data_IF_755993674550
#
_entry.id   IF_755993674550
#
_cell.length_a   1.000
_cell.length_b   1.000
_cell.length_c   1.000
_cell.angle_alpha   90.00
_cell.angle_beta   90.00
_cell.angle_gamma   90.00
#
_symmetry.space_group_name_H-M   'P 1'
#
loop_
_entity.id
_entity.type
_entity.pdbx_description
1 polymer ?
#
# COMPACT_ATOMS: atom_id res chain seq x y z
N UNK A 1 -28.66 -19.44 18.71
CA UNK A 1 -30.22 -19.33 19.09
C UNK A 1 -30.57 -19.16 20.50
N UNK A 2 -31.28 -20.10 21.47
CA UNK A 2 -31.80 -20.37 22.56
C UNK A 2 -30.63 -19.15 23.73
N UNK A 3 -29.74 -19.21 23.59
CA UNK A 3 -28.98 -17.96 24.35
C UNK A 3 -29.22 -16.57 24.31
N UNK A 4 -29.31 -16.63 22.90
CA UNK A 4 -30.05 -14.83 22.78
C UNK A 4 -31.32 -14.94 23.27
N UNK A 5 -32.10 -15.54 22.42
CA UNK A 5 -33.77 -15.60 23.44
C UNK A 5 -33.70 -15.10 24.84
N UNK A 6 -32.42 -16.47 25.33
CA UNK A 6 -32.58 -16.01 26.92
C UNK A 6 -32.34 -14.91 27.55
N UNK A 7 -31.33 -14.07 27.03
CA UNK A 7 -30.96 -12.73 27.31
C UNK A 7 -31.43 -11.55 26.76
N UNK A 8 -32.71 -11.87 25.52
CA UNK A 8 -32.97 -11.08 25.14
C UNK A 8 -32.49 -9.99 23.81
N UNK A 9 -31.55 -10.90 23.23
CA UNK A 9 -30.74 -10.26 22.09
C UNK A 9 -31.12 -10.50 20.79
N UNK A 10 -31.52 -9.51 20.25
CA UNK A 10 -31.16 -9.90 18.65
C UNK A 10 -30.45 -9.52 17.67
N UNK A 11 -30.56 -10.74 16.38
CA UNK A 11 -29.56 -10.59 15.96
C UNK A 11 -29.18 -9.44 15.01
N UNK A 12 -28.18 -9.15 14.32
CA UNK A 12 -27.87 -8.13 13.17
C UNK A 12 -26.96 -9.10 12.45
N UNK A 13 -27.55 -8.63 11.20
CA UNK A 13 -27.94 -9.49 9.70
C UNK A 13 -26.13 -8.43 8.69
N UNK A 14 -26.22 -7.43 9.18
CA UNK A 14 -25.25 -6.18 8.64
C UNK A 14 -24.20 -5.37 9.31
N UNK A 15 -23.21 -5.09 9.46
CA UNK A 15 -22.41 -4.46 10.48
C UNK A 15 -21.48 -3.60 9.19
N UNK A 16 -21.92 -2.28 8.89
CA UNK A 16 -21.57 -1.42 7.96
C UNK A 16 -20.40 -0.54 9.18
N UNK A 17 -19.06 -0.64 9.21
CA UNK A 17 -18.20 -0.24 10.08
C UNK A 17 -16.65 0.66 9.39
N UNK A 18 -16.97 1.79 9.58
CA UNK A 18 -15.12 2.17 9.16
C UNK A 18 -14.26 2.84 10.39
N UNK A 19 -12.97 2.33 10.53
CA UNK A 19 -12.25 3.10 11.18
C UNK A 19 -12.10 4.63 11.37
N UNK A 20 -11.87 4.88 12.45
CA UNK A 20 -11.54 6.54 12.53
C UNK A 20 -10.27 6.53 11.67
N UNK A 21 -9.81 7.90 10.72
CA UNK A 21 -8.72 7.93 10.26
C UNK A 21 -7.31 7.92 11.03
N UNK A 22 -7.23 7.19 11.51
CA UNK A 22 -5.62 7.63 12.43
C UNK A 22 -4.73 7.99 11.75
N UNK A 23 -4.22 7.15 10.88
CA UNK A 23 -3.35 7.47 9.49
C UNK A 23 -3.19 9.17 8.92
N UNK A 24 -4.86 9.54 8.41
CA UNK A 24 -4.72 10.90 8.40
C UNK A 24 -4.55 11.50 9.35
N UNK A 25 -5.20 11.35 10.84
CA UNK A 25 -4.98 12.20 11.75
C UNK A 25 -3.48 12.22 12.19
N UNK A 26 -2.81 11.22 12.41
CA UNK A 26 -0.98 11.46 13.06
C UNK A 26 -0.36 11.70 11.43
N UNK A 27 -0.91 12.32 9.96
CA UNK A 27 -0.11 12.66 9.33
C UNK A 27 0.08 13.81 9.12
N UNK A 28 -1.07 14.66 9.95
CA UNK A 28 -1.28 16.44 9.70
C UNK A 28 -0.03 16.78 10.87
N UNK A 29 0.47 18.19 10.57
CA UNK A 29 1.22 18.62 11.39
C UNK A 29 0.39 19.00 12.79
N UNK A 30 2.09 19.07 13.68
CA UNK A 30 1.47 19.03 14.98
C UNK A 30 0.89 18.49 15.69
N UNK A 31 0.33 17.49 15.39
CA UNK A 31 -0.41 16.21 16.16
C UNK A 31 0.62 15.59 17.29
N UNK A 32 0.34 15.91 18.63
CA UNK A 32 1.06 15.47 19.69
C UNK A 32 0.55 14.13 19.89
N UNK A 33 1.17 13.47 20.50
CA UNK A 33 1.21 12.32 21.14
C UNK A 33 -0.02 11.29 21.40
N UNK A 34 -0.40 12.13 22.50
CA UNK A 34 -1.65 11.85 23.55
C UNK A 34 -2.88 12.22 22.79
N UNK A 35 -3.61 13.23 21.62
CA UNK A 35 -3.81 13.15 20.62
C UNK A 35 -4.05 12.18 19.62
N UNK A 36 -3.05 11.45 18.84
CA UNK A 36 -2.74 10.47 18.55
C UNK A 36 -3.31 8.93 19.25
N UNK A 37 -2.87 8.65 20.19
CA UNK A 37 -3.49 8.04 21.13
C UNK A 37 -5.14 7.90 21.51
N UNK A 38 -6.04 9.02 21.58
CA UNK A 38 -7.01 9.33 21.66
C UNK A 38 -8.03 9.07 20.43
N UNK A 39 -6.92 8.99 19.26
CA UNK A 39 -8.00 8.60 17.72
C UNK A 39 -7.66 6.81 17.42
N UNK A 40 -6.87 6.17 18.66
CA UNK A 40 -6.92 4.67 18.48
C UNK A 40 -8.70 4.65 18.70
N UNK A 41 -9.12 3.83 17.86
CA UNK A 41 -10.40 3.07 17.83
C UNK A 41 -10.17 1.57 18.29
N UNK A 42 -10.93 1.55 19.35
CA UNK A 42 -10.88 0.31 20.26
C UNK A 42 -12.20 -0.85 19.68
N UNK A 43 -13.51 0.62 19.80
CA UNK A 43 -14.86 -0.32 19.55
C UNK A 43 -14.93 -0.99 18.04
N UNK A 44 -14.37 -0.03 16.78
CA UNK A 44 -14.20 -0.30 15.40
C UNK A 44 -13.80 -1.47 15.22
N UNK A 45 -12.57 -2.13 15.69
CA UNK A 45 -11.84 -3.79 15.43
C UNK A 45 -12.81 -4.24 15.95
N UNK A 46 -12.98 -4.48 17.34
CA UNK A 46 -13.51 -5.06 17.98
C UNK A 46 -14.80 -5.91 17.29
N UNK A 47 -15.67 -4.76 16.56
CA UNK A 47 -17.16 -5.03 16.46
C UNK A 47 -16.79 -5.90 14.55
N UNK A 48 -15.98 -5.25 13.68
CA UNK A 48 -15.45 -5.80 12.39
C UNK A 48 -15.09 -6.91 12.74
N UNK A 49 -14.34 -7.28 13.48
CA UNK A 49 -13.30 -8.78 13.71
C UNK A 49 -14.82 -9.62 14.17
N UNK A 50 -15.62 -9.41 14.94
CA UNK A 50 -16.76 -10.19 15.34
C UNK A 50 -17.95 -10.26 14.34
N UNK A 51 -18.07 -9.38 13.37
CA UNK A 51 -18.56 -9.45 12.74
C UNK A 51 -18.24 -10.40 11.32
N UNK A 52 -16.76 -10.27 11.19
CA UNK A 52 -15.99 -10.85 10.23
C UNK A 52 -15.60 -12.57 10.43
N UNK A 53 -15.60 -12.96 11.79
CA UNK A 53 -15.68 -14.02 11.84
C UNK A 53 -17.48 -15.21 12.13
N UNK A 54 -18.31 -14.18 12.23
CA UNK A 54 -19.48 -14.37 11.91
C UNK A 54 -20.00 -14.28 10.21
N UNK A 55 -19.13 -13.95 9.60
CA UNK A 55 -19.62 -13.85 7.83
C UNK A 55 -20.25 -14.79 8.04
N UNK A 56 -20.75 -15.95 8.23
CA UNK A 56 -21.90 -17.03 7.43
C UNK A 56 -23.04 -16.48 7.72
N UNK A 57 -23.31 -15.85 9.07
CA UNK A 57 -24.55 -15.04 9.24
C UNK A 57 -24.69 -13.63 9.29
N UNK A 58 -23.80 -12.79 9.30
CA UNK A 58 -23.57 -11.25 8.99
C UNK A 58 -22.91 -10.57 8.04
N UNK A 59 -23.42 -9.78 7.40
CA UNK A 59 -22.72 -9.21 6.28
C UNK A 59 -21.42 -7.93 7.08
N UNK A 60 -20.33 -7.75 6.96
CA UNK A 60 -19.57 -7.25 7.64
C UNK A 60 -19.00 -6.00 5.96
N UNK A 61 -18.93 -5.00 6.12
CA UNK A 61 -18.34 -3.75 5.35
C UNK A 61 -17.97 -2.72 6.41
N UNK A 62 -16.79 -2.71 5.53
CA UNK A 62 -15.49 -1.88 6.13
C UNK A 62 -14.92 -0.82 5.34
N UNK A 63 -15.85 -0.54 3.90
CA UNK A 63 -15.42 0.33 2.86
C UNK A 63 -16.74 0.68 1.96
N UNK A 64 -17.33 2.19 1.76
CA UNK A 64 -18.18 2.57 1.29
C UNK A 64 -18.01 2.11 -0.22
N UNK A 65 -17.25 2.06 -0.88
CA UNK A 65 -17.26 1.40 -1.98
C UNK A 65 -17.94 -0.34 -2.62
N UNK A 66 -17.76 -1.00 -1.30
CA UNK A 66 -18.32 -2.30 -1.29
C UNK A 66 -19.97 -2.18 -1.27
N UNK A 67 -20.73 -0.65 -1.25
CA UNK A 67 -22.16 -0.31 -0.40
C UNK A 67 -23.09 -0.42 -1.64
N UNK A 68 -22.92 -0.34 -2.67
CA UNK A 68 -23.58 -0.31 -4.26
C UNK A 68 -23.63 -1.40 -4.48
N UNK A 69 -22.24 -2.70 -4.45
CA UNK A 69 -22.58 -3.90 -4.96
C UNK A 69 -23.34 -4.67 -4.47
N UNK A 70 -23.61 -4.42 -2.86
CA UNK A 70 -23.82 -5.28 -1.78
C UNK A 70 -25.23 -4.82 -1.97
N UNK A 71 -25.87 -3.53 -1.62
CA UNK A 71 -27.03 -3.55 -2.12
C UNK A 71 -27.93 -3.95 -3.07
N UNK A 72 -26.87 -4.21 -4.45
CA UNK A 72 -27.54 -4.84 -5.33
C UNK A 72 -28.66 -6.23 -5.52
N UNK A 73 -26.77 -6.91 -4.67
CA UNK A 73 -27.77 -8.60 -4.04
C UNK A 73 -28.22 -8.44 -3.32
N UNK A 74 -28.30 -7.36 -2.01
CA UNK A 74 -29.49 -7.76 -1.06
C UNK A 74 -31.19 -7.72 -2.02
N UNK A 75 -31.35 -6.58 -2.74
CA UNK A 75 -31.64 -6.42 -3.45
C UNK A 75 -32.50 -7.95 -4.85
N UNK A 76 -31.31 -8.37 -5.13
CA UNK A 76 -31.54 -9.76 -5.87
C UNK A 76 -31.95 -11.08 -5.03
N UNK A 77 -32.19 -10.90 -3.32
CA UNK A 77 -32.63 -11.79 -2.98
C UNK A 77 -31.62 -12.43 -1.94
N UNK A 78 -30.16 -11.62 -1.63
CA UNK A 78 -29.18 -11.84 -0.75
C UNK A 78 -27.67 -12.26 -1.01
N UNK A 79 -26.68 -11.68 -0.47
CA UNK A 79 -25.59 -11.96 -0.61
C UNK A 79 -25.25 -13.23 0.23
N UNK A 80 -24.33 -13.86 -1.22
CA UNK A 80 -24.07 -15.28 -1.29
C UNK A 80 -23.06 -15.62 -0.18
N UNK A 81 -22.62 -16.67 0.11
CA UNK A 81 -21.70 -16.92 1.23
C UNK A 81 -19.88 -16.91 0.88
N UNK A 82 -20.07 -17.07 -0.62
CA UNK A 82 -18.93 -16.45 -1.17
C UNK A 82 -18.48 -15.67 -1.20
N UNK A 83 -19.58 -14.31 -1.30
CA UNK A 83 -19.09 -12.54 -1.21
C UNK A 83 -18.89 -12.28 0.20
N UNK A 84 -19.54 -12.63 1.34
CA UNK A 84 -19.40 -12.65 2.66
C UNK A 84 -18.43 -13.12 3.21
N UNK A 85 -17.73 -14.53 2.59
CA UNK A 85 -15.78 -14.97 2.87
C UNK A 85 -15.26 -13.98 2.54
N UNK A 86 -15.14 -13.69 0.81
CA UNK A 86 -14.51 -12.11 0.52
C UNK A 86 -14.54 -10.53 1.43
N UNK A 87 -15.81 -10.21 1.93
CA UNK A 87 -16.24 -8.94 2.63
C UNK A 87 -15.39 -9.33 4.13
N UNK A 88 -15.64 -10.81 4.54
CA UNK A 88 -15.06 -10.51 6.15
C UNK A 88 -13.17 -10.95 6.20
N UNK A 89 -12.85 -11.33 4.60
CA UNK A 89 -11.45 -11.32 4.48
C UNK A 89 -10.84 -9.78 3.99
N UNK A 90 -11.78 -9.21 3.28
CA UNK A 90 -11.28 -7.76 3.41
C UNK A 90 -11.54 -6.96 4.50
N UNK A 91 -12.45 -7.15 5.68
CA UNK A 91 -12.50 -7.06 7.00
C UNK A 91 -11.31 -6.96 7.84
N UNK A 92 -11.01 -8.16 7.88
CA UNK A 92 -9.29 -8.59 8.52
C UNK A 92 -8.48 -8.04 7.75
N UNK A 93 -8.17 -7.73 6.61
CA UNK A 93 -6.95 -7.10 5.97
C UNK A 93 -7.35 -5.84 6.36
N UNK A 94 -7.99 -5.40 6.71
CA UNK A 94 -8.48 -3.75 6.76
C UNK A 94 -8.09 -3.28 8.18
N UNK A 95 -8.55 -4.27 9.31
CA UNK A 95 -7.98 -4.44 10.80
C UNK A 95 -6.28 -4.08 11.34
N UNK A 96 -5.71 -5.56 10.23
CA UNK A 96 -4.58 -5.67 9.97
C UNK A 96 -3.43 -3.94 9.69
N UNK A 97 -3.93 -3.84 8.61
CA UNK A 97 -3.15 -3.05 8.31
C UNK A 97 -3.45 -1.38 9.19
N UNK A 98 -4.61 -1.48 9.81
CA UNK A 98 -4.86 -0.34 11.17
C UNK A 98 -4.09 -0.59 12.01
N UNK A 99 -3.57 -1.98 12.46
CA UNK A 99 -2.80 -2.45 13.61
C UNK A 99 -1.51 -2.01 13.36
N UNK A 100 -1.29 -2.23 12.17
CA UNK A 100 0.14 -2.02 11.49
C UNK A 100 0.45 -0.68 11.97
N UNK A 101 -0.55 0.43 11.01
CA UNK A 101 -0.51 1.58 11.40
C UNK A 101 -0.10 2.23 12.33
N UNK A 102 -0.99 1.53 13.61
CA UNK A 102 -0.51 2.04 15.14
C UNK A 102 0.61 1.76 15.60
N UNK A 103 1.17 0.48 15.19
CA UNK A 103 2.41 -0.47 15.64
C UNK A 103 3.54 0.51 15.09
N UNK A 104 3.35 1.63 13.90
CA UNK A 104 4.24 2.07 12.75
C UNK A 104 4.31 3.58 13.78
N UNK A 105 3.26 3.78 14.38
CA UNK A 105 3.28 5.22 14.56
C UNK A 105 4.04 4.84 16.41
N UNK A 106 3.68 3.93 17.01
CA UNK A 106 4.04 3.47 18.26
C UNK A 106 5.68 3.50 18.75
N UNK A 107 6.31 3.25 17.47
CA UNK A 107 7.99 2.85 17.74
C UNK A 107 8.63 3.94 16.50
N UNK A 108 7.87 5.19 16.88
CA UNK A 108 8.67 6.13 15.72
C UNK A 108 9.66 6.46 16.65
N UNK A 109 9.92 6.59 17.59
CA UNK A 109 10.97 7.04 18.60
C UNK A 109 12.19 6.02 18.98
N UNK A 110 11.99 5.17 18.12
CA UNK A 110 13.07 3.60 18.82
C UNK A 110 13.64 3.73 17.76
N UNK A 111 14.97 3.64 18.09
CA UNK A 111 16.16 3.75 17.50
C UNK A 111 16.84 2.63 16.46
N UNK A 112 16.09 1.56 17.19
CA UNK A 112 16.39 -0.10 16.46
C UNK A 112 15.46 -0.65 15.95
N UNK A 113 16.22 -1.74 14.63
CA UNK A 113 15.07 -2.85 14.28
C UNK A 113 14.42 -3.61 15.13
N UNK A 114 12.94 -3.53 15.25
CA UNK A 114 12.34 -4.35 15.97
C UNK A 114 12.71 -5.84 15.98
N UNK A 115 12.23 -6.28 17.25
CA UNK A 115 12.06 -7.63 17.10
C UNK A 115 10.80 -8.58 16.06
N UNK A 116 9.94 -7.85 16.04
CA UNK A 116 8.77 -8.42 15.21
C UNK A 116 8.24 -6.76 14.60
N UNK A 117 8.27 -7.23 13.06
CA UNK A 117 7.49 -6.20 11.92
C UNK A 117 6.82 -6.50 11.45
N UNK A 118 5.72 -5.60 11.23
CA UNK A 118 4.58 -5.88 10.30
C UNK A 118 4.97 -4.81 9.24
N UNK A 119 4.63 -5.20 7.88
CA UNK A 119 4.66 -4.40 6.88
C UNK A 119 2.99 -3.97 5.98
N UNK A 120 2.97 -3.17 6.21
CA UNK A 120 1.18 -2.90 5.30
C UNK A 120 1.76 -2.48 4.13
N UNK A 121 1.13 -3.09 2.43
CA UNK A 121 1.53 -3.56 1.30
C UNK A 121 0.06 -2.72 0.61
N UNK A 122 -0.35 -1.99 -0.21
CA UNK A 122 -1.38 -2.21 -1.38
C UNK A 122 -0.82 -1.97 -2.59
N UNK A 123 -1.87 -2.85 -3.30
CA UNK A 123 -1.14 -3.59 -4.42
C UNK A 123 -1.97 -2.13 -5.29
N UNK A 124 -0.64 -1.86 -6.34
CA UNK A 124 -0.97 -0.40 -7.74
C UNK A 124 -1.50 -0.94 -8.55
N UNK A 125 -0.90 -1.67 -8.83
CA UNK A 125 -0.87 -2.88 -10.56
C UNK A 125 -0.37 -3.97 -10.31
N UNK A 126 -1.21 -4.81 -11.47
CA UNK A 126 -0.42 -6.19 -11.92
C UNK A 126 0.51 -5.94 -12.87
N UNK A 127 1.46 -7.11 -12.74
CA UNK A 127 2.24 -6.89 -14.00
C UNK A 127 2.76 -8.04 -14.91
N UNK A 128 2.98 -7.71 -16.25
CA UNK A 128 3.07 -8.83 -17.16
C UNK A 128 3.44 -10.08 -16.79
N UNK A 129 4.22 -9.96 -16.11
CA UNK A 129 4.89 -10.75 -15.64
C UNK A 129 6.16 -10.36 -15.00
N UNK A 130 7.20 -11.50 -14.01
CA UNK A 130 8.29 -11.09 -13.07
C UNK A 130 9.29 -10.33 -13.71
N UNK A 131 10.68 -10.85 -13.43
CA UNK A 131 11.87 -10.67 -14.29
C UNK A 131 11.97 -11.51 -15.01
N UNK A 132 11.13 -12.91 -15.14
CA UNK A 132 11.58 -13.23 -16.77
C UNK A 132 9.52 -13.46 -16.83
N UNK A 133 9.63 -14.35 -17.84
CA UNK A 133 8.27 -14.56 -18.52
C UNK A 133 7.17 -15.60 -18.20
N UNK A 134 7.77 -16.64 -17.51
CA UNK A 134 7.28 -17.28 -17.08
C UNK A 134 6.63 -17.04 -15.39
N UNK A 135 7.15 -15.82 -14.89
CA UNK A 135 6.57 -15.64 -13.84
C UNK A 135 5.77 -14.52 -13.60
N UNK A 136 4.65 -14.76 -12.76
CA UNK A 136 3.78 -13.54 -11.94
C UNK A 136 4.39 -12.74 -11.14
N UNK A 137 3.87 -11.50 -11.51
CA UNK A 137 4.72 -10.55 -10.63
C UNK A 137 2.97 -9.10 -10.63
N UNK A 138 3.08 -8.50 -9.39
CA UNK A 138 2.53 -7.05 -9.27
C UNK A 138 3.35 -6.40 -8.12
N UNK A 139 2.78 -4.80 -8.25
CA UNK A 139 3.41 -3.72 -7.94
C UNK A 139 2.70 -3.42 -6.48
N UNK A 140 3.29 -3.34 -5.47
CA UNK A 140 2.79 -2.95 -3.94
C UNK A 140 3.52 -1.46 -3.71
N UNK A 141 2.68 -0.63 -2.78
CA UNK A 141 3.25 0.36 -2.20
C UNK A 141 3.04 0.44 -0.35
N UNK A 142 3.98 0.52 0.00
CA UNK A 142 3.90 0.53 1.49
C UNK A 142 3.21 1.57 2.10
N UNK A 143 2.35 1.36 3.02
CA UNK A 143 1.03 2.34 3.81
C UNK A 143 2.02 2.73 4.99
N UNK A 144 2.71 4.00 4.81
CA UNK A 144 3.70 4.54 5.86
C UNK A 144 2.73 5.37 6.53
N UNK A 145 3.32 5.52 8.01
CA UNK A 145 2.36 6.50 8.76
C UNK A 145 3.01 7.74 8.95
N UNK A 146 2.66 9.02 9.26
CA UNK A 146 3.47 10.16 9.00
C UNK A 146 3.43 11.13 8.06
N UNK A 147 4.40 11.74 7.68
CA UNK A 147 4.60 12.91 6.57
C UNK A 147 5.16 11.93 5.48
N UNK A 148 4.03 11.68 4.57
CA UNK A 148 4.25 11.12 3.42
C UNK A 148 4.91 11.75 2.70
N UNK A 149 6.25 11.40 2.27
CA UNK A 149 7.24 11.32 0.80
C UNK A 149 6.90 10.67 -0.18
N UNK A 150 6.18 11.18 -0.91
CA UNK A 150 5.51 10.31 -2.28
C UNK A 150 6.89 10.43 -2.87
N UNK A 151 8.00 10.03 -2.82
CA UNK A 151 9.46 9.73 -3.37
C UNK A 151 9.48 8.55 -3.65
N UNK A 152 10.36 9.02 -5.13
CA UNK A 152 11.14 7.58 -5.74
C UNK A 152 10.03 6.51 -6.97
N UNK A 153 10.17 5.62 -7.32
CA UNK A 153 9.68 4.66 -8.26
C UNK A 153 8.33 4.48 -8.41
N UNK A 154 8.10 4.19 -7.05
CA UNK A 154 6.87 3.74 -5.95
C UNK A 154 5.68 4.80 -6.41
N UNK A 155 5.58 6.40 -6.39
CA UNK A 155 5.24 7.02 -6.49
C UNK A 155 5.02 8.27 -8.66
N UNK A 156 6.15 7.47 -8.54
CA UNK A 156 6.03 8.14 -10.05
C UNK A 156 4.41 8.07 -10.94
N UNK A 157 4.73 9.11 -11.76
CA UNK A 157 3.93 9.39 -12.56
C UNK A 157 4.14 8.97 -14.23
N UNK A 158 3.43 7.75 -14.54
CA UNK A 158 4.03 7.72 -16.51
C UNK A 158 3.21 8.41 -16.98
N UNK A 159 3.73 9.07 -17.51
CA UNK A 159 3.22 10.28 -18.69
C UNK A 159 3.00 9.79 -20.32
N UNK A 160 3.63 8.88 -20.57
CA UNK A 160 3.83 8.36 -21.86
C UNK A 160 4.26 6.79 -21.68
N UNK A 161 4.24 5.81 -23.02
CA UNK A 161 4.68 4.72 -23.31
C UNK A 161 3.86 3.77 -22.77
N UNK A 162 4.26 2.79 -22.81
CA UNK A 162 3.42 0.93 -22.73
C UNK A 162 4.25 1.33 -21.25
N UNK A 163 3.13 0.16 -20.54
CA UNK A 163 3.08 -0.49 -19.09
C UNK A 163 4.42 -1.04 -18.35
N UNK A 164 4.94 -0.49 -17.27
CA UNK A 164 6.32 -0.47 -16.80
C UNK A 164 6.27 -2.52 -16.87
N UNK A 165 7.67 -3.16 -17.13
CA UNK A 165 7.65 -4.48 -16.88
C UNK A 165 8.11 -4.56 -15.26
N UNK A 166 8.78 -5.63 -14.54
CA UNK A 166 8.82 -5.68 -13.46
C UNK A 166 10.60 -5.15 -13.48
N UNK A 167 11.42 -5.50 -14.47
CA UNK A 167 12.87 -4.84 -14.66
C UNK A 167 12.85 -3.57 -15.00
N UNK A 168 11.66 -2.85 -15.34
CA UNK A 168 11.80 -1.50 -15.87
C UNK A 168 11.72 -0.59 -14.24
N UNK A 169 10.72 -1.15 -13.78
CA UNK A 169 10.97 -0.79 -12.38
C UNK A 169 11.84 -0.84 -11.10
N UNK A 170 12.69 -1.58 -11.57
CA UNK A 170 13.99 -1.95 -10.76
C UNK A 170 14.91 -1.12 -11.31
N UNK A 171 15.38 -0.80 -12.87
CA UNK A 171 16.29 -0.24 -13.45
C UNK A 171 16.09 1.21 -13.43
N UNK A 172 14.62 1.64 -12.76
CA UNK A 172 14.10 3.24 -12.42
C UNK A 172 14.94 3.38 -11.23
N UNK A 173 14.32 2.17 -10.62
CA UNK A 173 14.43 2.68 -8.83
C UNK A 173 16.37 2.54 -8.81
N UNK A 174 17.00 1.69 -9.68
CA UNK A 174 18.30 2.03 -9.21
C UNK A 174 18.94 2.99 -9.83
N UNK A 175 18.33 3.70 -11.19
CA UNK A 175 18.88 5.04 -11.37
C UNK A 175 18.61 5.97 -10.71
N UNK A 176 16.97 6.15 -10.07
CA UNK A 176 16.99 7.42 -9.40
C UNK A 176 17.69 7.07 -7.94
N UNK A 177 18.12 5.66 -7.27
CA UNK A 177 18.63 5.81 -6.11
C UNK A 177 20.34 6.75 -6.01
N UNK A 178 20.92 6.41 -7.46
CA UNK A 178 22.15 6.47 -7.93
C UNK A 178 21.96 8.32 -8.45
N UNK A 179 21.00 8.50 -8.81
CA UNK A 179 20.89 10.33 -9.40
C UNK A 179 20.88 11.07 -7.99
N UNK A 180 20.31 10.53 -7.01
CA UNK A 180 19.80 10.95 -5.58
C UNK A 180 20.49 11.46 -4.45
N UNK A 181 22.04 10.31 -4.71
CA UNK A 181 23.00 10.50 -4.26
C UNK A 181 23.93 11.95 -4.58
N UNK A 182 23.58 12.34 -5.60
CA UNK A 182 24.72 13.60 -6.23
C UNK A 182 23.51 15.09 -5.88
N UNK A 183 24.54 15.99 -5.27
CA UNK A 183 23.94 17.10 -5.44
C UNK A 183 23.71 18.30 -6.61
N UNK A 184 24.92 17.82 -7.74
CA UNK A 184 25.00 18.80 -8.52
C UNK A 184 24.04 17.97 -9.80
N UNK A 185 23.53 18.68 -10.57
CA UNK A 185 22.81 17.88 -11.66
C UNK A 185 23.58 16.77 -12.42
N UNK A 186 23.01 15.03 -12.49
CA UNK A 186 23.31 14.06 -12.67
C UNK A 186 22.41 12.89 -13.39
N UNK A 187 23.13 12.76 -14.33
CA UNK A 187 22.38 11.71 -15.56
C UNK A 187 23.17 10.08 -15.22
N UNK A 188 22.26 8.93 -15.01
CA UNK A 188 22.88 7.72 -14.70
C UNK A 188 21.92 7.19 -15.88
N UNK A 189 22.44 6.27 -16.68
CA UNK A 189 21.89 4.92 -17.21
C UNK A 189 22.39 3.87 -16.86
N UNK A 190 21.19 2.93 -16.48
CA UNK A 190 21.43 2.04 -16.20
C UNK A 190 20.58 0.60 -17.04
N UNK A 191 21.10 -0.41 -17.11
CA UNK A 191 20.95 -1.19 -17.47
C UNK A 191 21.09 -3.00 -16.50
N UNK A 192 19.72 -3.29 -16.30
CA UNK A 192 20.07 -4.64 -15.24
C UNK A 192 20.38 -3.86 -14.02
N UNK A 193 20.13 -3.39 -13.26
CA UNK A 193 20.71 -2.98 -12.46
C UNK A 193 21.44 -2.17 -12.29
N UNK A 194 22.65 -2.35 -13.04
CA UNK A 194 23.91 -2.04 -13.20
C UNK A 194 24.17 -0.61 -14.06
N UNK A 195 25.08 0.53 -13.32
CA UNK A 195 25.40 1.97 -14.06
C UNK A 195 26.03 1.33 -14.84
N UNK A 196 26.11 1.55 -16.45
CA UNK A 196 26.88 1.63 -17.50
C UNK A 196 27.40 3.40 -17.80
N UNK A 197 26.89 4.07 -17.28
CA UNK A 197 27.32 5.44 -17.72
C UNK A 197 26.74 6.40 -16.56
N UNK A 198 27.47 6.84 -16.16
CA UNK A 198 27.24 8.18 -14.77
C UNK A 198 27.94 9.24 -14.96
N UNK A 199 27.42 10.75 -15.54
CA UNK A 199 27.97 12.11 -15.20
C UNK A 199 26.88 13.19 -14.90
N UNK A 200 27.91 14.15 -14.10
CA UNK A 200 27.08 15.47 -13.29
C UNK A 200 27.94 16.23 -14.03
N UNK A 201 26.85 17.27 -14.84
CA UNK A 201 26.93 18.64 -15.27
C UNK A 201 26.13 19.56 -15.44
N UNK A 202 26.65 20.75 -14.77
CA UNK A 202 25.27 21.68 -15.20
C UNK A 202 24.06 22.25 -16.23
N UNK A 203 24.84 21.75 -17.53
CA UNK A 203 24.31 21.40 -18.71
C UNK A 203 23.75 20.02 -18.40
N UNK A 204 22.24 19.53 -18.72
CA UNK A 204 21.62 17.91 -18.80
C UNK A 204 22.07 17.40 -19.79
N UNK A 205 21.88 18.06 -21.12
CA UNK A 205 22.39 17.44 -22.19
C UNK A 205 23.22 17.20 -22.09
N UNK A 206 24.54 17.73 -22.00
CA UNK A 206 26.20 17.39 -21.59
C UNK A 206 26.18 16.33 -20.86
N UNK A 207 25.80 16.43 -19.58
CA UNK A 207 25.50 14.75 -18.67
C UNK A 207 25.05 13.75 -19.25
N UNK A 208 24.26 13.98 -20.16
CA UNK A 208 23.68 12.58 -21.16
C UNK A 208 24.51 12.49 -21.78
N UNK A 209 25.37 13.08 -22.67
CA UNK A 209 26.06 12.68 -23.47
C UNK A 209 27.41 11.86 -22.88
N UNK A 210 27.84 12.64 -22.20
CA UNK A 210 29.04 11.56 -21.18
C UNK A 210 28.36 10.51 -20.50
N UNK A 211 27.65 10.47 -19.83
CA UNK A 211 27.00 9.27 -19.48
C UNK A 211 26.83 8.27 -20.51
N UNK A 212 26.18 8.46 -21.43
CA UNK A 212 26.05 7.40 -22.74
C UNK A 212 27.36 7.06 -22.97
N UNK A 213 28.55 8.04 -22.83
CA UNK A 213 29.91 7.87 -23.43
C UNK A 213 30.71 6.43 -22.50
N UNK A 214 29.73 6.58 -21.67
CA UNK A 214 30.71 5.67 -20.51
C UNK A 214 30.71 3.79 -21.13
N UNK A 215 29.64 3.60 -21.72
CA UNK A 215 29.44 2.29 -22.03
C UNK A 215 28.27 2.29 -23.41
N UNK A 216 28.29 2.79 -24.61
CA UNK A 216 27.20 3.10 -25.70
C UNK A 216 26.75 2.31 -25.90
N UNK A 217 27.19 0.96 -25.53
CA UNK A 217 27.05 -0.77 -26.37
C UNK A 217 25.83 -0.89 -25.40
N UNK A 218 26.46 -1.16 -24.01
CA UNK A 218 25.43 -1.46 -22.82
C UNK A 218 24.20 -0.68 -22.59
N UNK A 219 24.44 0.49 -22.80
CA UNK A 219 23.16 1.75 -22.85
C UNK A 219 22.13 1.51 -23.68
N UNK A 220 22.35 0.91 -24.70
CA UNK A 220 21.44 0.78 -25.77
C UNK A 220 19.98 -0.53 -25.17
N UNK A 221 18.98 0.24 -24.73
CA UNK A 221 18.19 -0.59 -24.30
C UNK A 221 17.78 0.03 -22.86
N UNK A 222 18.61 0.25 -21.92
CA UNK A 222 18.82 1.06 -20.44
C UNK A 222 17.91 2.48 -20.83
#
# INVERSE_FOLDING_TARGET
MAQLAENNIETIDLVAVNLYPFVQTVAKEGVTFDEAIENIDIGGPSMIRASAKNFPSVIVLVDPADYQPVLEKLRAGGVELAERKRLAQKAFQHVAIYDTAISQYLRQDMEAFPEEMTIALKKRYGLRYGENPHQQAAFYGEQVVGARQETGITWAKQLWGRELSFNNIMDADAAWGVVTDFSAPTVDVIKHTNPCGLASHDDMAEAYRRALSGDPVAAFGG
#
